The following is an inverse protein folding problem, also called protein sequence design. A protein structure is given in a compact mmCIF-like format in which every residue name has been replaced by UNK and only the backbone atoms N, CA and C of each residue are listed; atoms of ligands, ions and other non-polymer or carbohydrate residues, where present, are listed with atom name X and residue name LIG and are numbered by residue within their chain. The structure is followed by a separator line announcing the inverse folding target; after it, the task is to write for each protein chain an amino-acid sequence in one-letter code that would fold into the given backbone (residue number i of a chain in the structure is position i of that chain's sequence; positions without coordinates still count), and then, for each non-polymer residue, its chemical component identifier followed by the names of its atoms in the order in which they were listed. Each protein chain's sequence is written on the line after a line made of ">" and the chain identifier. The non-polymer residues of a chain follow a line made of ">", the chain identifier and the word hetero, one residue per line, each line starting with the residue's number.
data_IF_757165739739
#
_entry.id   IF_757165739739
#
_cell.length_a   1.000
_cell.length_b   1.000
_cell.length_c   1.000
_cell.angle_alpha   90.00
_cell.angle_beta   90.00
_cell.angle_gamma   90.00
#
_symmetry.space_group_name_H-M   'P 1'
#
loop_
_entity.id
_entity.type
_entity.pdbx_description
1 polymer ?
#
# COMPACT_ATOMS: atom_id res chain seq x y z
N UNK A 1 -7.99 12.91 9.22
CA UNK A 1 -7.25 14.42 9.41
C UNK A 1 -8.01 15.20 10.50
N UNK A 2 -6.61 15.53 11.33
CA UNK A 2 -7.62 16.46 12.67
C UNK A 2 -7.96 17.86 12.45
N UNK A 3 -8.57 18.10 12.53
CA UNK A 3 -9.59 19.43 12.51
C UNK A 3 -8.60 20.32 12.81
N UNK A 4 -8.50 21.23 12.54
CA UNK A 4 -7.43 22.56 12.24
C UNK A 4 -5.83 22.78 12.48
N UNK A 5 -5.37 21.68 11.31
CA UNK A 5 -4.15 21.62 10.91
C UNK A 5 -3.99 22.29 9.89
N UNK A 6 -4.48 23.11 9.48
CA UNK A 6 -4.73 23.86 7.86
C UNK A 6 -3.23 23.74 7.32
N UNK A 7 -2.11 23.84 7.76
CA UNK A 7 -0.99 23.61 6.93
C UNK A 7 -0.76 21.79 5.85
N UNK A 8 -1.42 21.48 7.01
CA UNK A 8 -1.35 19.87 6.38
C UNK A 8 -2.85 19.50 5.39
N UNK A 9 -3.68 20.60 6.13
CA UNK A 9 -4.92 20.40 5.13
C UNK A 9 -4.64 20.87 3.43
N UNK A 10 -3.84 22.10 3.53
CA UNK A 10 -3.07 22.67 2.01
C UNK A 10 -2.33 21.92 1.73
N UNK A 11 -0.99 21.23 2.60
CA UNK A 11 0.07 20.24 1.61
C UNK A 11 -1.18 19.09 1.15
N UNK A 12 -1.96 18.10 1.32
CA UNK A 12 -3.10 17.60 0.85
C UNK A 12 -3.70 17.66 -0.32
N UNK A 13 -4.02 19.11 -0.73
CA UNK A 13 -4.58 19.49 -1.35
C UNK A 13 -3.60 20.14 -2.59
N UNK A 14 -2.86 20.18 -2.25
CA UNK A 14 -1.85 20.59 -3.12
C UNK A 14 -0.49 19.78 -3.86
N UNK A 15 -0.81 18.34 -2.93
CA UNK A 15 0.44 17.04 -3.23
C UNK A 15 -0.81 15.99 -4.10
N UNK A 16 -2.30 16.28 -3.78
CA UNK A 16 -3.36 15.12 -4.62
C UNK A 16 -3.56 15.67 -5.84
N UNK A 17 -3.71 16.78 -5.99
CA UNK A 17 -3.37 17.87 -7.35
C UNK A 17 -2.38 17.65 -8.19
N UNK A 18 -1.48 17.79 -8.11
CA UNK A 18 -0.19 17.29 -8.83
C UNK A 18 0.08 15.64 -8.87
N UNK A 19 0.13 14.92 -7.56
CA UNK A 19 -0.03 13.81 -8.34
C UNK A 19 -0.99 12.88 -8.65
N UNK A 20 -2.47 13.47 -9.17
CA UNK A 20 -3.79 13.22 -10.44
C UNK A 20 -3.00 13.32 -11.10
N UNK A 21 -2.41 14.94 -11.70
CA UNK A 21 -1.98 15.32 -13.26
C UNK A 21 -0.39 14.58 -13.49
N UNK A 22 0.33 13.96 -12.69
CA UNK A 22 1.06 13.40 -12.95
C UNK A 22 1.09 11.89 -13.27
N UNK A 23 0.01 10.82 -12.71
CA UNK A 23 -0.97 10.19 -13.30
C UNK A 23 -1.28 9.96 -14.44
N UNK A 24 -2.05 10.74 -14.95
CA UNK A 24 -2.80 11.17 -16.31
C UNK A 24 -1.43 11.07 -17.41
N UNK A 25 0.14 11.36 -17.19
CA UNK A 25 1.05 11.38 -17.69
C UNK A 25 2.03 10.25 -17.96
N UNK A 26 2.04 9.35 -16.89
CA UNK A 26 2.18 8.55 -16.14
C UNK A 26 1.72 6.64 -17.11
N UNK A 27 1.65 6.86 -18.54
CA UNK A 27 1.38 5.80 -19.44
C UNK A 27 2.10 4.36 -19.41
N UNK A 28 2.51 4.15 -18.64
CA UNK A 28 3.58 3.02 -18.30
C UNK A 28 3.46 2.60 -17.18
N UNK A 29 3.09 1.01 -16.88
CA UNK A 29 3.19 0.44 -15.44
C UNK A 29 4.82 0.64 -14.92
N UNK A 30 5.38 1.74 -14.21
CA UNK A 30 6.27 2.01 -13.25
C UNK A 30 5.55 1.77 -12.42
N UNK A 31 6.97 1.11 -10.97
CA UNK A 31 6.25 0.74 -9.79
C UNK A 31 5.71 2.01 -8.86
N UNK A 32 6.60 3.24 -9.40
CA UNK A 32 6.41 4.18 -8.83
C UNK A 32 4.40 4.83 -9.28
N UNK A 33 4.58 4.40 -10.99
CA UNK A 33 3.30 4.70 -11.27
C UNK A 33 2.01 4.29 -10.44
N UNK A 34 2.54 2.93 -9.85
CA UNK A 34 1.61 1.85 -9.63
C UNK A 34 1.32 2.46 -7.46
N UNK A 35 2.42 2.87 -7.29
CA UNK A 35 2.20 3.61 -5.59
C UNK A 35 0.90 4.78 -5.47
N UNK A 36 2.01 5.82 -6.56
CA UNK A 36 0.59 7.08 -6.62
C UNK A 36 -0.34 6.92 -6.72
N UNK A 37 -1.17 5.63 -7.58
CA UNK A 37 -2.46 5.51 -8.36
C UNK A 37 -3.04 4.92 -6.75
N UNK A 38 -2.50 3.52 -6.38
CA UNK A 38 -2.65 3.38 -4.75
C UNK A 38 -2.99 4.07 -4.01
N UNK A 39 -2.12 5.29 -3.46
CA UNK A 39 -2.03 6.32 -2.53
C UNK A 39 -3.61 7.24 -2.80
N UNK A 40 -3.80 7.89 -4.06
CA UNK A 40 -4.10 8.92 -4.36
C UNK A 40 -6.05 8.11 -4.21
N UNK A 41 -6.21 6.64 -4.47
CA UNK A 41 -7.33 6.20 -4.09
C UNK A 41 -7.57 5.76 -2.27
N UNK A 42 -6.27 5.46 -1.94
CA UNK A 42 -6.33 5.34 -0.46
C UNK A 42 -5.26 5.89 0.40
N UNK A 43 -5.24 7.02 1.35
CA UNK A 43 -3.94 7.16 2.13
C UNK A 43 -3.52 6.21 2.44
N UNK A 44 -1.77 5.71 2.60
CA UNK A 44 -1.40 5.08 2.91
C UNK A 44 -1.59 4.68 4.65
N UNK A 45 -1.74 6.12 5.44
CA UNK A 45 -1.62 5.87 6.71
C UNK A 45 -3.15 5.59 7.18
N UNK A 46 -3.95 5.83 6.65
CA UNK A 46 -5.40 5.18 6.97
C UNK A 46 -5.64 3.95 6.64
N UNK A 47 -5.37 3.32 5.89
CA UNK A 47 -5.54 1.78 5.54
C UNK A 47 -4.81 0.47 6.75
N UNK A 48 -5.95 -0.44 7.12
CA UNK A 48 -5.53 -1.49 8.15
C UNK A 48 -3.66 -2.20 7.41
N UNK A 49 -2.87 -2.09 8.18
CA UNK A 49 -1.61 -2.43 7.83
C UNK A 49 -1.49 -4.02 7.26
N UNK A 50 -2.25 -4.97 7.87
CA UNK A 50 -2.49 -6.26 7.04
C UNK A 50 -3.22 -6.53 5.60
N UNK A 51 -4.19 -5.87 5.66
CA UNK A 51 -4.58 -5.46 4.20
C UNK A 51 -3.72 -4.72 3.13
N UNK A 52 -3.08 -4.05 3.26
CA UNK A 52 -2.07 -2.97 2.69
C UNK A 52 -0.75 -3.94 2.17
N UNK A 53 -0.74 -5.28 2.95
CA UNK A 53 0.84 -5.86 3.23
C UNK A 53 0.79 -6.12 2.21
N UNK A 54 -0.14 -7.37 1.34
CA UNK A 54 -0.04 -7.68 -0.05
C UNK A 54 0.05 -7.08 -1.12
N UNK A 55 -0.28 -5.26 -1.44
CA UNK A 55 0.31 -4.60 -2.05
C UNK A 55 1.61 -4.46 -1.80
N UNK A 56 2.31 -4.18 -0.65
CA UNK A 56 3.29 -3.43 -0.49
C UNK A 56 4.45 -4.84 -0.70
N UNK A 57 4.27 -5.81 -0.58
CA UNK A 57 5.36 -6.62 -0.90
C UNK A 57 5.31 -7.05 -2.72
N UNK A 58 4.00 -6.91 -3.22
CA UNK A 58 4.27 -6.79 -4.90
C UNK A 58 4.67 -5.55 -5.14
N UNK A 59 4.63 -4.20 -4.82
CA UNK A 59 5.35 -2.82 -5.33
C UNK A 59 6.84 -3.82 -4.52
N UNK A 60 7.32 -4.09 -3.57
CA UNK A 60 8.70 -4.00 -2.85
C UNK A 60 9.28 -5.06 -3.78
N UNK A 61 8.93 -6.03 -4.09
CA UNK A 61 9.54 -6.65 -5.07
C UNK A 61 9.76 -6.31 -6.49
N UNK A 62 9.04 -5.38 -6.95
CA UNK A 62 9.78 -4.60 -8.13
C UNK A 62 9.84 -3.51 -8.10
N UNK A 63 10.95 -3.02 -6.44
CA UNK A 63 12.16 -2.39 -6.71
C UNK A 63 13.21 -2.74 -6.48
N UNK A 64 14.39 -2.45 -7.88
CA UNK A 64 15.37 -2.71 -8.17
C UNK A 64 16.67 -3.36 -7.45
N UNK A 65 16.44 -2.21 -6.30
CA UNK A 65 17.30 -2.27 -4.42
C UNK A 65 16.70 -3.30 -3.72
N UNK A 66 15.65 -3.67 -3.66
CA UNK A 66 14.55 -4.63 -2.69
C UNK A 66 16.45 -5.62 -1.76
N UNK A 67 16.08 -5.67 -0.82
CA UNK A 67 16.45 -6.65 -0.11
C UNK A 67 16.11 -8.09 -0.31
N UNK A 68 16.80 -9.11 -1.16
CA UNK A 68 15.93 -10.68 -1.15
C UNK A 68 15.63 -10.90 0.42
N UNK A 69 15.92 -11.03 1.59
CA UNK A 69 15.92 -11.80 2.91
C UNK A 69 14.61 -11.16 3.15
N UNK A 70 14.73 -9.84 3.46
CA UNK A 70 13.52 -9.03 3.44
C UNK A 70 12.23 -9.20 3.04
N UNK A 71 12.48 -9.55 1.34
CA UNK A 71 11.37 -10.12 0.89
C UNK A 71 10.84 -10.91 0.70
N UNK A 72 11.71 -11.95 1.22
CA UNK A 72 11.14 -13.18 1.57
C UNK A 72 10.64 -13.73 3.11
N UNK A 73 10.87 -12.99 3.71
CA UNK A 73 10.57 -12.92 5.17
C UNK A 73 9.18 -12.18 5.00
N UNK A 74 9.13 -11.14 4.47
CA UNK A 74 7.84 -10.93 4.40
C UNK A 74 6.97 -11.72 3.85
N UNK A 75 7.07 -12.06 2.59
CA UNK A 75 6.41 -13.39 2.14
C UNK A 75 5.89 -14.28 3.07
N UNK A 76 6.99 -15.10 3.84
CA UNK A 76 6.69 -15.92 4.79
C UNK A 76 5.73 -15.41 5.80
N UNK A 77 6.00 -14.44 6.42
CA UNK A 77 5.03 -13.79 7.69
C UNK A 77 3.75 -13.73 7.10
N UNK A 78 3.10 -12.88 5.63
CA UNK A 78 1.73 -13.02 4.91
C UNK A 78 1.53 -14.53 4.74
N UNK A 79 1.86 -15.38 4.74
CA UNK A 79 1.72 -16.59 4.49
C UNK A 79 1.29 -17.42 5.23
N UNK A 80 2.33 -17.38 6.64
CA UNK A 80 2.05 -17.92 7.81
C UNK A 80 0.35 -17.62 8.55
N UNK A 81 0.39 -16.22 8.47
CA UNK A 81 -0.52 -15.76 9.47
C UNK A 81 -1.74 -15.52 8.09
N UNK A 82 -2.29 -15.50 6.92
CA UNK A 82 -2.87 -16.21 6.31
C UNK A 82 -3.58 -17.34 6.39
N UNK A 83 -2.85 -18.39 6.41
CA UNK A 83 -3.36 -19.98 6.93
C UNK A 83 -3.86 -19.83 8.07
N UNK A 84 -3.34 -19.15 9.52
CA UNK A 84 -4.01 -18.87 10.67
C UNK A 84 -5.63 -18.81 10.37
N UNK A 85 -5.75 -17.46 9.97
CA UNK A 85 -6.84 -17.07 9.47
C UNK A 85 -8.10 -17.68 8.87
N UNK A 86 -7.25 -18.44 7.46
CA UNK A 86 -8.20 -19.47 7.25
C UNK A 86 -8.42 -20.33 8.20
N UNK A 87 -8.14 -20.90 8.69
CA UNK A 87 -7.87 -22.38 10.00
C UNK A 87 -9.31 -21.46 10.72
N UNK A 88 -8.99 -20.36 11.41
CA UNK A 88 -10.19 -19.52 12.13
C UNK A 88 -11.22 -19.26 11.16
N UNK A 89 -11.15 -18.74 9.81
CA UNK A 89 -12.57 -18.94 9.11
C UNK A 89 -12.66 -19.96 8.98
N UNK A 90 -12.82 -21.32 8.62
CA UNK A 90 -13.19 -22.52 8.61
C UNK A 90 -13.72 -22.81 9.90
N UNK A 91 -13.59 -22.42 11.11
CA UNK A 91 -13.49 -22.74 12.23
C UNK A 91 -15.30 -22.21 13.01
N UNK A 92 -15.41 -21.00 12.19
CA UNK A 92 -16.85 -20.42 12.13
C UNK A 92 -17.94 -20.49 11.80
N UNK A 93 -17.59 -22.08 10.58
CA UNK A 93 -18.89 -22.41 9.60
C UNK A 93 -18.79 -24.38 10.32
N UNK A 94 -18.31 -24.16 11.26
CA UNK A 94 -18.72 -25.73 12.14
C UNK A 94 -20.12 -25.68 13.07
#
# INVERSE_FOLDING_TARGET
>A
MVHGEDILEEALVFTTTHLESITKQLNHPHPQALQVKHCLRQTLHKNLPRLEARNYISIYEQDPSHNKNLLILAKLDFNMLQSLHQKEFSNFYK
#
